data_IF_198290099661
#
_entry.id   IF_198290099661
#
_cell.length_a   1.000
_cell.length_b   1.000
_cell.length_c   1.000
_cell.angle_alpha   90.00
_cell.angle_beta   90.00
_cell.angle_gamma   90.00
#
_symmetry.space_group_name_H-M   'P 1'
#
loop_
_entity.id
_entity.type
_entity.pdbx_description
1 polymer ?
#
# COMPACT_ATOMS: atom_id res chain seq x y z
N UNK A 1 -16.50 -12.39 4.17
CA UNK A 1 -17.41 -11.10 3.14
C UNK A 1 -17.21 -11.18 1.73
N UNK A 2 -18.18 -11.35 1.07
CA UNK A 2 -17.82 -10.89 -0.63
C UNK A 2 -18.31 -9.70 -1.05
N UNK A 3 -17.94 -8.75 -1.60
CA UNK A 3 -18.03 -7.64 -1.31
C UNK A 3 -19.57 -6.95 -2.33
N UNK A 4 -20.26 -6.18 -2.12
CA UNK A 4 -21.71 -6.11 -2.92
C UNK A 4 -21.53 -5.18 -3.89
N UNK A 5 -20.77 -4.02 -3.81
CA UNK A 5 -20.32 -3.31 -5.03
C UNK A 5 -19.15 -3.27 -5.63
N UNK A 6 -19.22 -2.89 -7.02
CA UNK A 6 -17.73 -2.89 -7.83
C UNK A 6 -16.74 -1.82 -7.13
N UNK A 7 -17.35 -0.50 -5.96
CA UNK A 7 -16.73 0.00 -5.09
C UNK A 7 -15.50 -0.50 -4.09
N UNK A 8 -16.50 -1.53 -3.50
CA UNK A 8 -15.61 -2.54 -2.67
C UNK A 8 -15.02 -3.00 -3.15
N UNK A 9 -14.96 -3.91 -4.19
CA UNK A 9 -13.96 -4.70 -5.43
C UNK A 9 -12.91 -3.75 -5.25
N UNK A 10 -12.95 -2.49 -5.86
CA UNK A 10 -12.13 -1.14 -5.85
C UNK A 10 -10.66 -1.35 -4.78
N UNK A 11 -11.65 -1.18 -3.43
CA UNK A 11 -10.78 -0.70 -2.16
C UNK A 11 -10.08 -2.72 -2.22
N UNK A 12 -10.65 -2.95 -2.01
CA UNK A 12 -9.91 -4.41 -1.94
C UNK A 12 -8.72 -4.93 -2.92
N UNK A 13 -8.79 -4.46 -3.97
CA UNK A 13 -7.69 -4.55 -4.75
C UNK A 13 -6.22 -3.54 -4.97
N UNK A 14 -7.18 -2.04 -4.37
CA UNK A 14 -6.21 -1.27 -4.29
C UNK A 14 -5.13 -1.68 -2.72
N UNK A 15 -6.21 -2.29 -1.77
CA UNK A 15 -5.91 -2.64 -0.10
C UNK A 15 -4.61 -3.80 -0.89
N UNK A 16 -4.28 -4.41 -1.60
CA UNK A 16 -3.99 -5.50 -1.67
C UNK A 16 -2.37 -5.03 -2.82
N UNK A 17 -2.49 -4.11 -3.39
CA UNK A 17 -1.61 -3.27 -4.55
C UNK A 17 -0.64 -3.22 -3.04
N UNK A 18 -1.14 -2.30 -2.43
CA UNK A 18 -0.21 -1.54 -1.04
C UNK A 18 0.12 -2.46 -0.20
N UNK A 19 0.30 -3.84 -0.02
CA UNK A 19 0.37 -4.64 0.76
C UNK A 19 1.32 -5.42 0.33
N UNK A 20 1.16 -6.49 -0.70
CA UNK A 20 1.77 -7.60 -0.97
C UNK A 20 2.06 -7.36 -1.94
N UNK A 21 1.49 -6.76 -3.54
CA UNK A 21 1.91 -7.01 -5.05
C UNK A 21 3.13 -5.56 -5.14
N UNK A 22 3.30 -4.31 -3.87
CA UNK A 22 4.41 -3.92 -4.70
C UNK A 22 5.52 -4.84 -4.61
N UNK A 23 5.98 -5.50 -3.81
CA UNK A 23 7.03 -6.82 -3.74
C UNK A 23 6.80 -7.90 -5.06
N UNK A 24 5.64 -8.32 -5.25
CA UNK A 24 5.72 -9.43 -5.66
C UNK A 24 5.33 -8.97 -7.55
N UNK A 25 5.22 -7.78 -7.49
CA UNK A 25 5.20 -7.31 -9.65
C UNK A 25 6.24 -7.71 -9.94
N UNK A 26 7.48 -6.91 -9.02
CA UNK A 26 8.89 -6.58 -9.62
C UNK A 26 9.52 -7.81 -10.01
N UNK A 27 8.93 -8.99 -9.31
CA UNK A 27 9.37 -10.58 -9.65
C UNK A 27 8.94 -11.03 -10.82
N UNK A 28 7.17 -10.52 -11.30
CA UNK A 28 6.66 -11.33 -11.93
C UNK A 28 6.26 -10.40 -13.48
N UNK A 29 6.74 -9.01 -13.10
CA UNK A 29 6.09 -7.82 -14.51
C UNK A 29 7.60 -6.73 -14.74
N UNK A 30 8.44 -6.74 -14.11
CA UNK A 30 9.53 -6.00 -13.96
C UNK A 30 9.65 -4.78 -13.30
N UNK A 31 8.41 -4.43 -13.00
CA UNK A 31 7.56 -3.27 -12.23
C UNK A 31 6.95 -3.12 -10.91
N UNK A 32 6.34 -2.12 -10.14
CA UNK A 32 5.83 -1.74 -9.19
C UNK A 32 4.05 -2.17 -9.84
N UNK A 33 3.40 -1.75 -9.00
CA UNK A 33 1.90 -1.50 -9.38
C UNK A 33 1.65 -0.20 -10.00
N UNK A 34 0.94 -0.18 -11.16
CA UNK A 34 0.97 1.04 -12.08
C UNK A 34 -0.10 2.25 -11.07
N UNK A 35 -0.96 1.98 -10.27
CA UNK A 35 -1.47 2.51 -9.75
C UNK A 35 -0.69 3.46 -8.23
N UNK A 36 -0.34 2.98 -7.57
CA UNK A 36 0.98 3.03 -6.52
C UNK A 36 2.01 4.00 -7.86
N UNK A 37 2.82 3.66 -8.71
CA UNK A 37 3.40 4.71 -9.31
C UNK A 37 2.59 5.94 -9.78
N UNK A 38 1.70 5.68 -10.14
CA UNK A 38 0.72 6.86 -10.36
C UNK A 38 0.77 7.65 -8.89
N UNK A 39 -0.18 7.50 -7.85
CA UNK A 39 -0.30 8.15 -6.60
C UNK A 39 1.06 8.32 -5.78
N UNK A 40 2.02 8.02 -6.10
CA UNK A 40 3.41 8.17 -5.19
C UNK A 40 3.84 9.41 -5.99
N UNK A 41 3.87 9.45 -7.65
CA UNK A 41 4.02 10.85 -8.79
C UNK A 41 3.42 11.76 -8.32
N UNK A 42 2.25 11.77 -7.57
CA UNK A 42 1.30 12.72 -7.50
C UNK A 42 1.61 13.28 -6.12
N UNK A 43 1.70 12.41 -5.19
CA UNK A 43 2.10 12.84 -4.02
C UNK A 43 3.13 13.41 -3.66
N UNK A 44 4.53 13.11 -4.34
CA UNK A 44 5.55 13.79 -4.69
C UNK A 44 6.07 15.27 -5.52
N UNK A 45 4.80 15.44 -6.42
CA UNK A 45 4.47 16.65 -6.68
C UNK A 45 3.86 17.84 -6.11
N UNK A 46 3.03 17.33 -5.05
CA UNK A 46 2.24 18.26 -4.27
C UNK A 46 3.35 18.34 -3.21
N UNK A 47 3.86 17.60 -2.67
CA UNK A 47 5.24 17.73 -1.85
C UNK A 47 6.26 18.81 -2.46
N UNK A 48 5.88 19.20 -3.74
CA UNK A 48 7.29 19.94 -4.01
C UNK A 48 8.44 19.19 -4.94
N UNK A 49 8.44 18.33 -4.52
CA UNK A 49 9.88 17.28 -5.02
C UNK A 49 9.69 17.20 -6.61
N UNK A 50 11.00 17.33 -7.21
CA UNK A 50 11.37 17.50 -8.78
C UNK A 50 11.31 15.71 -9.31
N UNK A 51 11.56 15.05 -7.96
CA UNK A 51 11.38 13.58 -8.82
C UNK A 51 10.61 12.91 -7.56
N UNK A 52 10.04 11.53 -8.41
CA UNK A 52 9.07 10.67 -7.32
C UNK A 52 10.10 10.25 -6.76
N UNK A 53 9.20 9.83 -5.08
CA UNK A 53 10.00 8.92 -4.48
C UNK A 53 9.82 7.79 -4.66
N UNK A 54 9.16 7.31 -5.33
CA UNK A 54 9.18 5.93 -6.00
C UNK A 54 10.10 5.56 -6.74
N UNK A 55 11.49 4.89 -7.31
CA UNK A 55 12.08 5.26 -7.85
C UNK A 55 11.32 4.07 -9.64
N UNK A 56 12.56 4.49 -10.82
CA UNK A 56 11.83 3.24 -11.74
C UNK A 56 12.91 2.30 -11.65
N UNK A 57 12.46 1.06 -12.25
CA UNK A 57 13.79 0.29 -12.63
C UNK A 57 14.14 0.43 -13.92
N UNK A 58 15.82 0.09 -14.27
CA UNK A 58 16.51 0.48 -15.27
C UNK A 58 16.21 -0.66 -15.95
N UNK A 59 16.13 -1.09 -16.98
CA UNK A 59 16.35 -2.17 -18.01
C UNK A 59 16.83 -3.48 -17.82
N UNK A 60 17.74 -3.22 -17.38
CA UNK A 60 19.11 -4.02 -16.69
C UNK A 60 18.01 -4.45 -15.20
N UNK A 61 17.76 -4.15 -14.57
CA UNK A 61 16.95 -4.12 -13.63
C UNK A 61 15.67 -4.92 -13.46
N UNK A 62 14.94 -4.54 -14.47
CA UNK A 62 13.82 -5.21 -14.83
C UNK A 62 14.31 -6.48 -15.46
N UNK A 63 14.98 -6.83 -16.06
CA UNK A 63 15.72 -8.08 -16.57
C UNK A 63 16.07 -9.02 -15.52
N UNK A 64 17.01 -8.09 -14.79
CA UNK A 64 16.99 -9.07 -13.30
C UNK A 64 16.12 -9.42 -12.36
N UNK A 65 15.11 -8.93 -12.23
CA UNK A 65 14.22 -9.04 -11.64
C UNK A 65 12.75 -10.42 -12.05
N UNK A 66 12.92 -10.13 -12.94
CA UNK A 66 11.53 -10.96 -13.73
C UNK A 66 12.22 -12.54 -13.97
N UNK A 67 11.88 -12.69 -13.22
CA UNK A 67 11.70 -14.61 -13.06
C UNK A 67 12.80 -14.90 -11.97
N UNK A 68 13.06 -14.05 -10.87
CA UNK A 68 14.35 -14.38 -10.14
C UNK A 68 13.86 -15.23 -9.03
N UNK A 69 12.88 -15.96 -8.91
CA UNK A 69 12.11 -16.59 -7.80
C UNK A 69 11.39 -18.10 -8.42
N UNK A 70 11.97 -19.07 -8.36
CA UNK A 70 11.49 -20.59 -8.54
C UNK A 70 10.08 -20.99 -7.90
N UNK A 71 9.54 -19.81 -6.59
CA UNK A 71 8.46 -20.89 -5.87
C UNK A 71 8.37 -19.34 -5.07
N UNK A 72 7.08 -19.15 -5.12
CA UNK A 72 6.17 -17.90 -3.89
C UNK A 72 5.68 -18.79 -2.24
N UNK A 73 6.62 -18.61 -1.43
CA UNK A 73 6.38 -18.38 -0.29
C UNK A 73 5.06 -17.48 0.48
N UNK A 74 4.07 -17.90 0.81
CA UNK A 74 3.32 -16.80 1.23
C UNK A 74 3.03 -17.31 2.99
N UNK A 75 3.44 -16.08 3.64
CA UNK A 75 3.48 -15.96 5.10
C UNK A 75 1.88 -15.26 5.26
N UNK A 76 1.03 -16.11 5.67
CA UNK A 76 -0.84 -15.32 5.82
C UNK A 76 -1.14 -16.18 7.52
N UNK A 77 -1.63 -14.97 8.13
CA UNK A 77 -1.99 -15.30 9.19
C UNK A 77 -3.32 -14.60 9.46
N UNK A 78 -3.71 -13.12 9.02
CA UNK A 78 -5.07 -12.98 9.01
C UNK A 78 -5.29 -12.33 7.58
N UNK A 79 -7.20 -12.12 7.67
CA UNK A 79 -7.52 -11.29 6.74
C UNK A 79 -7.91 -9.96 7.46
N UNK A 80 -8.16 -9.00 6.51
CA UNK A 80 -8.84 -7.68 7.00
C UNK A 80 -10.26 -7.40 5.96
N UNK A 81 -11.15 -6.60 6.34
CA UNK A 81 -12.14 -6.25 5.27
C UNK A 81 -11.50 -4.98 5.49
N UNK A 82 -11.66 -4.01 4.02
CA UNK A 82 -12.00 -3.03 3.63
C UNK A 82 -13.08 -2.68 3.13
N UNK A 83 -13.13 -1.68 3.48
CA UNK A 83 -14.43 -0.16 2.81
C UNK A 83 -14.25 1.12 2.75
N UNK A 84 -15.21 1.74 2.57
CA UNK A 84 -15.03 3.32 2.07
C UNK A 84 -14.57 3.85 3.55
N UNK A 85 -14.10 4.67 3.19
CA UNK A 85 -13.64 5.64 4.77
C UNK A 85 -14.97 6.44 5.18
N UNK A 86 -15.55 6.57 6.30
CA UNK A 86 -16.88 7.25 6.61
C UNK A 86 -16.54 8.78 7.27
N UNK A 87 -17.44 9.87 6.57
CA UNK A 87 -16.54 11.44 7.21
C UNK A 87 -16.17 11.49 8.76
N UNK A 88 -16.80 10.98 9.30
CA UNK A 88 -16.59 11.22 10.84
C UNK A 88 -15.28 10.60 11.57
N UNK A 89 -14.65 9.54 10.15
CA UNK A 89 -13.23 8.68 10.66
C UNK A 89 -11.93 9.25 10.90
N UNK A 90 -11.27 8.98 11.61
CA UNK A 90 -10.08 9.82 11.86
C UNK A 90 -8.98 8.37 11.83
N UNK A 91 -8.80 7.99 10.45
CA UNK A 91 -7.59 7.06 10.36
C UNK A 91 -6.36 7.66 9.89
N UNK A 92 -5.16 6.67 10.11
CA UNK A 92 -3.83 6.94 9.46
C UNK A 92 -3.62 6.55 8.03
N UNK A 93 -4.47 6.42 7.61
CA UNK A 93 -4.87 5.92 5.86
C UNK A 93 -5.73 7.20 4.86
N UNK A 94 -5.99 8.41 5.63
CA UNK A 94 -6.06 9.26 4.76
C UNK A 94 -6.54 9.23 3.33
N UNK A 95 -4.91 9.28 2.81
CA UNK A 95 -4.05 9.12 1.51
C UNK A 95 -4.38 8.24 0.79
N UNK A 96 -5.18 6.68 1.35
CA UNK A 96 -5.71 6.38 0.32
C UNK A 96 -6.96 6.01 0.10
N UNK A 97 -8.07 6.75 0.88
CA UNK A 97 -9.79 6.86 0.09
C UNK A 97 -10.16 5.98 0.93
N UNK A 98 -9.94 4.43 1.23
CA UNK A 98 -10.68 3.43 2.28
C UNK A 98 -9.94 3.13 3.54
N UNK A 99 -10.74 2.66 4.71
CA UNK A 99 -10.35 2.02 5.71
C UNK A 99 -10.14 0.65 5.62
N UNK A 100 -9.56 0.38 6.54
CA UNK A 100 -9.00 -1.00 6.39
C UNK A 100 -9.39 -1.73 8.01
N UNK A 101 -10.47 -2.44 8.52
CA UNK A 101 -11.04 -2.39 9.31
C UNK A 101 -10.49 -2.82 10.83
N UNK A 102 -10.64 -1.69 11.45
CA UNK A 102 -9.58 -1.92 12.81
C UNK A 102 -8.45 -1.83 13.09
N UNK A 103 -7.62 -1.00 12.17
CA UNK A 103 -6.09 -0.86 12.04
C UNK A 103 -5.93 0.35 12.92
N UNK A 104 -6.86 0.95 13.40
CA UNK A 104 -6.65 2.35 13.70
C UNK A 104 -7.64 2.35 14.98
N UNK A 105 -8.25 1.31 15.61
CA UNK A 105 -9.44 0.80 16.37
C UNK A 105 -8.04 0.19 17.52
N UNK A 106 -7.01 -0.93 16.61
CA UNK A 106 -6.18 -2.03 17.16
C UNK A 106 -4.73 -1.36 17.50
N UNK A 107 -4.60 -0.03 16.75
CA UNK A 107 -3.47 0.79 16.85
C UNK A 107 -3.65 1.90 18.32
N UNK A 108 -4.84 2.35 18.19
CA UNK A 108 -5.11 3.15 19.43
C UNK A 108 -5.66 2.17 20.48
N UNK A 109 -5.70 0.76 20.63
CA UNK A 109 -6.01 0.01 22.05
C UNK A 109 -4.87 -1.17 22.56
N UNK A 110 -4.43 -1.62 21.40
CA UNK A 110 -3.67 -3.01 21.86
C UNK A 110 -2.32 -2.66 21.65
N UNK A 111 -1.93 -1.29 21.01
CA UNK A 111 0.14 -1.24 21.50
C UNK A 111 1.03 -1.60 19.86
N UNK A 112 1.83 -1.76 20.29
CA UNK A 112 2.77 -1.49 18.98
C UNK A 112 3.22 -3.37 18.64
N UNK A 113 2.27 -4.26 18.58
CA UNK A 113 2.72 -5.41 18.50
C UNK A 113 2.81 -6.17 17.28
N UNK A 114 1.78 -5.79 16.33
CA UNK A 114 1.71 -6.00 14.89
C UNK A 114 2.27 -4.95 13.53
N UNK A 115 3.53 -4.32 14.48
CA UNK A 115 3.72 -2.98 13.18
C UNK A 115 4.75 -3.43 11.94
N UNK A 116 5.30 -4.50 12.00
CA UNK A 116 6.49 -4.78 11.47
C UNK A 116 6.24 -4.84 9.81
N UNK A 117 5.03 -5.11 9.04
CA UNK A 117 4.21 -5.75 7.98
C UNK A 117 3.49 -4.54 7.34
N UNK A 118 3.40 -3.48 8.87
CA UNK A 118 2.37 -2.21 7.67
C UNK A 118 3.12 -1.42 7.87
N UNK A 119 4.19 -1.38 8.99
CA UNK A 119 4.90 0.34 9.03
C UNK A 119 6.35 -0.04 7.87
N UNK A 120 6.20 -0.51 6.94
CA UNK A 120 6.40 -0.29 5.81
C UNK A 120 6.32 1.08 5.10
N UNK A 121 4.97 1.46 5.32
CA UNK A 121 4.33 3.04 5.27
C UNK A 121 4.66 3.92 6.16
N UNK A 122 5.71 4.71 6.77
CA UNK A 122 5.45 5.44 7.33
C UNK A 122 6.60 6.91 6.75
N UNK A 123 6.88 6.41 5.16
CA UNK A 123 7.14 7.95 4.19
C UNK A 123 6.05 8.15 4.02
N UNK A 124 4.73 8.48 4.76
CA UNK A 124 3.71 9.36 4.48
C UNK A 124 3.21 10.04 5.84
N UNK A 125 4.29 9.50 6.82
CA UNK A 125 3.94 11.19 7.72
C UNK A 125 4.08 11.91 7.34
N UNK A 126 2.53 13.36 7.00
CA UNK A 126 3.54 14.64 6.58
C UNK A 126 3.90 15.30 8.31
N UNK A 127 5.07 15.99 7.32
CA UNK A 127 5.34 17.09 8.54
C UNK A 127 4.30 17.34 9.06
N UNK A 128 4.19 17.53 10.58
CA UNK A 128 3.57 18.70 11.26
C UNK A 128 3.92 20.10 11.39
N UNK A 129 3.43 21.13 10.52
CA UNK A 129 4.44 22.53 10.51
C UNK A 129 4.35 22.89 12.13
N UNK A 130 5.18 23.45 12.51
CA UNK A 130 6.12 24.17 13.21
C UNK A 130 6.96 24.21 13.22
#
# INVERSE_FOLDING_TARGET
MEPESEAEVKFAKDAREWSALWFINPLFRGDYPKAMRVTVNEKSRREGRTTSRLPYFSDYEKDMLIGSADFLGINYYISLTVRAFRPDEQGMHKGLNYDVDGTAYIAKHIGNVLYSAVSLLPYLSDCDPQ
#
